data_IF_051231329933
#
_entry.id   IF_051231329933
#
_cell.length_a   1.000
_cell.length_b   1.000
_cell.length_c   1.000
_cell.angle_alpha   90.00
_cell.angle_beta   90.00
_cell.angle_gamma   90.00
#
_symmetry.space_group_name_H-M   'P 1'
#
loop_
_entity.id
_entity.type
_entity.pdbx_description
1 polymer ?
#
# COMPACT_ATOMS: atom_id res chain seq x y z
N UNK A 1 24.00 -18.59 -24.37
CA UNK A 1 22.65 -18.56 -25.03
C UNK A 1 22.11 -17.25 -25.19
N UNK A 2 21.85 -16.92 -26.46
CA UNK A 2 21.92 -15.42 -27.17
C UNK A 2 20.72 -15.07 -26.10
N UNK A 3 20.21 -14.35 -25.56
CA UNK A 3 18.95 -13.67 -24.93
C UNK A 3 17.97 -13.28 -25.99
N UNK A 4 17.02 -14.03 -25.61
CA UNK A 4 15.48 -13.71 -26.89
C UNK A 4 15.69 -12.55 -26.21
N UNK A 5 15.51 -11.65 -27.29
CA UNK A 5 15.03 -9.91 -27.18
C UNK A 5 13.59 -10.63 -26.73
N UNK A 6 12.85 -9.60 -26.03
CA UNK A 6 11.45 -9.48 -25.51
C UNK A 6 10.64 -9.42 -26.59
N UNK A 7 9.13 -10.44 -27.07
CA UNK A 7 8.63 -10.56 -28.01
C UNK A 7 7.65 -9.48 -27.29
N UNK A 8 7.12 -8.16 -28.06
CA UNK A 8 6.32 -7.53 -27.53
C UNK A 8 4.87 -8.00 -27.90
N UNK A 9 4.24 -8.51 -26.98
CA UNK A 9 2.57 -8.95 -27.12
C UNK A 9 1.70 -7.90 -27.48
N UNK A 10 2.03 -7.16 -26.87
CA UNK A 10 1.07 -5.34 -27.07
C UNK A 10 1.62 -4.37 -26.45
N UNK A 11 1.06 -3.04 -27.50
CA UNK A 11 1.34 -1.67 -26.83
C UNK A 11 0.19 -0.83 -26.59
N UNK A 12 0.25 -0.73 -25.39
CA UNK A 12 -1.56 0.48 -24.97
C UNK A 12 -0.37 1.91 -24.77
N UNK A 13 -0.90 2.33 -25.77
CA UNK A 13 -0.46 4.11 -26.13
C UNK A 13 -1.18 4.90 -25.00
N UNK A 14 -0.34 5.71 -24.38
CA UNK A 14 -0.44 7.07 -23.46
C UNK A 14 -0.93 7.95 -24.37
N UNK A 15 -1.72 8.74 -24.25
CA UNK A 15 -2.40 9.91 -25.12
C UNK A 15 -2.00 10.89 -23.93
N UNK A 16 -1.81 12.32 -24.27
CA UNK A 16 -2.09 13.36 -24.00
C UNK A 16 -3.14 13.60 -22.33
N UNK A 17 -3.25 14.18 -21.16
CA UNK A 17 -4.08 14.11 -20.54
C UNK A 17 -5.41 14.45 -21.02
N UNK A 18 -5.28 15.66 -21.72
CA UNK A 18 -6.26 16.45 -22.32
C UNK A 18 -7.43 15.14 -23.21
N UNK A 19 -6.72 14.36 -23.11
CA UNK A 19 -7.87 12.67 -24.25
C UNK A 19 -8.67 12.47 -23.44
N UNK A 20 -8.47 12.23 -21.89
CA UNK A 20 -9.45 11.40 -20.94
C UNK A 20 -10.21 12.58 -19.84
N UNK A 21 -10.20 14.13 -20.40
CA UNK A 21 -11.01 14.84 -19.90
C UNK A 21 -12.33 15.06 -20.53
N UNK A 22 -13.21 14.81 -19.68
CA UNK A 22 -14.75 14.36 -20.00
C UNK A 22 -15.23 13.09 -20.43
N UNK A 23 -14.59 12.08 -20.25
CA UNK A 23 -14.89 10.98 -20.64
C UNK A 23 -15.38 10.04 -19.54
N UNK A 24 -15.90 10.83 -18.00
CA UNK A 24 -16.51 10.20 -16.81
C UNK A 24 -15.62 9.37 -16.06
N UNK A 25 -15.80 9.39 -15.34
CA UNK A 25 -14.95 8.65 -13.80
C UNK A 25 -15.47 7.64 -14.16
N UNK A 26 -15.21 6.15 -14.37
CA UNK A 26 -14.79 4.78 -14.07
C UNK A 26 -15.73 4.45 -12.70
N UNK A 27 -16.41 3.36 -13.01
CA UNK A 27 -17.38 2.92 -11.86
C UNK A 27 -16.03 2.60 -10.85
N UNK A 28 -16.06 2.90 -10.03
CA UNK A 28 -15.60 2.33 -8.69
C UNK A 28 -16.15 1.96 -7.49
N UNK A 29 -16.27 0.43 -7.30
CA UNK A 29 -16.65 -0.22 -6.40
C UNK A 29 -15.89 -0.27 -4.91
N UNK A 30 -16.81 0.42 -3.63
CA UNK A 30 -15.77 0.44 -2.44
C UNK A 30 -15.27 -0.70 -2.02
N UNK A 31 -14.18 -0.15 -1.72
CA UNK A 31 -13.38 -1.28 -1.21
C UNK A 31 -13.68 -1.95 -0.06
N UNK A 32 -13.77 -3.21 0.57
CA UNK A 32 -13.99 -4.02 1.70
C UNK A 32 -13.11 -5.17 2.37
N UNK A 33 -13.01 -5.19 2.83
CA UNK A 33 -11.99 -5.87 3.81
C UNK A 33 -12.30 -7.36 3.42
N UNK A 34 -11.79 -8.45 3.56
CA UNK A 34 -11.75 -9.66 2.81
C UNK A 34 -10.99 -10.63 3.60
N UNK A 35 -9.96 -10.25 3.96
CA UNK A 35 -9.12 -10.95 4.57
C UNK A 35 -7.75 -10.07 5.00
N UNK A 36 -6.97 -10.26 6.08
CA UNK A 36 -5.35 -9.71 6.28
C UNK A 36 -4.31 -10.73 6.90
N UNK A 37 -3.43 -10.13 7.20
CA UNK A 37 -2.58 -10.78 8.04
C UNK A 37 -1.46 -9.81 8.43
N UNK A 38 -0.58 -10.44 9.52
CA UNK A 38 0.56 -9.30 10.11
C UNK A 38 1.76 -10.27 9.57
N UNK A 39 3.03 -9.67 9.46
CA UNK A 39 4.68 -10.44 9.82
C UNK A 39 4.79 -9.54 11.06
N UNK A 40 5.86 -10.26 12.29
CA UNK A 40 6.29 -10.34 13.01
C UNK A 40 7.67 -9.75 12.54
N UNK A 41 8.86 -8.90 13.56
CA UNK A 41 10.16 -8.90 13.23
C UNK A 41 10.90 -9.85 12.77
N UNK A 42 10.60 -11.36 12.40
CA UNK A 42 11.27 -12.23 11.71
C UNK A 42 10.42 -12.52 10.79
N UNK A 43 9.62 -12.05 10.26
CA UNK A 43 8.58 -12.27 8.76
C UNK A 43 7.66 -12.73 8.99
N UNK A 44 7.43 -13.76 10.24
CA UNK A 44 6.75 -14.75 10.19
C UNK A 44 5.25 -14.69 10.01
N UNK A 45 4.10 -15.21 9.32
CA UNK A 45 2.90 -14.47 8.67
C UNK A 45 2.43 -15.18 10.10
N UNK A 46 1.24 -14.18 10.36
CA UNK A 46 0.12 -14.59 11.35
C UNK A 46 -1.09 -13.96 10.49
N UNK A 47 -2.16 -14.64 10.34
CA UNK A 47 -3.43 -14.70 9.64
C UNK A 47 -4.45 -13.67 10.97
N UNK A 48 -3.76 -12.96 11.79
CA UNK A 48 -4.14 -12.27 12.69
C UNK A 48 -4.53 -10.62 12.27
N UNK A 49 -4.55 -9.55 13.36
CA UNK A 49 -4.66 -7.82 13.56
C UNK A 49 -3.44 -7.64 14.22
N UNK A 50 -2.09 -8.54 15.08
CA UNK A 50 -1.72 -8.01 16.04
C UNK A 50 -0.65 -7.01 15.19
N UNK A 51 0.05 -7.11 14.07
CA UNK A 51 0.52 -6.20 13.37
C UNK A 51 -0.24 -4.58 13.07
N UNK A 52 -0.99 -4.37 13.24
CA UNK A 52 -1.96 -2.97 13.19
C UNK A 52 -1.96 -2.23 14.16
N UNK A 53 -1.58 -1.27 14.35
CA UNK A 53 -0.93 -0.11 15.37
C UNK A 53 -2.51 0.57 15.30
N UNK A 54 -2.45 1.28 16.78
CA UNK A 54 -3.72 2.06 16.85
C UNK A 54 -2.85 3.89 16.42
N UNK A 55 -3.32 4.34 15.76
CA UNK A 55 -3.64 5.65 15.23
C UNK A 55 -3.09 6.63 16.59
N UNK A 56 -2.32 7.55 16.63
CA UNK A 56 -1.76 8.64 17.80
C UNK A 56 -1.21 9.32 17.23
N UNK A 57 -2.09 10.51 17.50
CA UNK A 57 -1.27 11.72 17.25
C UNK A 57 0.32 11.73 17.73
N UNK A 58 1.09 11.79 16.90
CA UNK A 58 2.84 12.08 17.35
C UNK A 58 2.70 13.97 17.66
N UNK A 59 3.82 13.79 19.29
CA UNK A 59 4.06 15.10 19.25
C UNK A 59 5.09 15.82 18.74
N UNK A 60 5.05 17.18 18.23
CA UNK A 60 5.48 17.47 17.18
C UNK A 60 6.51 19.23 17.67
N UNK A 61 7.59 19.00 17.82
CA UNK A 61 8.51 18.84 16.93
C UNK A 61 9.31 17.68 17.18
N UNK A 62 9.82 16.83 16.62
CA UNK A 62 10.57 15.56 17.00
C UNK A 62 11.25 15.15 16.54
N UNK A 63 12.88 14.53 17.11
CA UNK A 63 14.05 14.44 16.64
C UNK A 63 14.00 12.72 15.63
N UNK A 64 13.55 12.81 14.60
CA UNK A 64 13.03 11.45 13.50
C UNK A 64 14.64 11.08 13.34
N UNK A 65 15.88 11.13 13.41
CA UNK A 65 17.08 10.50 13.32
C UNK A 65 17.74 9.65 14.65
N UNK A 66 16.55 10.04 15.64
CA UNK A 66 17.46 9.46 16.80
C UNK A 66 16.61 7.94 17.08
N UNK A 67 17.46 7.04 17.46
CA UNK A 67 17.90 5.80 17.08
C UNK A 67 18.20 4.84 15.56
N UNK A 68 18.57 5.20 14.60
CA UNK A 68 18.99 5.10 13.24
C UNK A 68 20.20 4.12 13.60
N UNK A 69 21.06 4.37 14.90
CA UNK A 69 22.17 2.98 15.14
C UNK A 69 21.69 1.60 15.03
N UNK A 70 20.47 1.81 15.57
CA UNK A 70 19.65 0.29 15.68
C UNK A 70 18.63 -0.37 15.40
N UNK A 71 18.53 0.80 13.81
CA UNK A 71 17.36 0.68 13.05
C UNK A 71 18.04 -0.94 12.60
N UNK A 72 16.70 -1.87 12.01
CA UNK A 72 16.59 -3.10 11.62
C UNK A 72 16.19 -2.55 9.87
N UNK A 73 16.71 -2.55 9.25
CA UNK A 73 15.84 -2.42 7.53
C UNK A 73 15.25 -3.55 7.14
N UNK A 74 13.93 -2.91 6.52
CA UNK A 74 13.32 -4.52 5.62
C UNK A 74 13.97 -5.18 4.47
N UNK A 75 14.18 -6.69 4.98
CA UNK A 75 15.13 -7.57 4.30
C UNK A 75 14.31 -7.25 2.60
N UNK A 76 15.13 -7.13 1.59
CA UNK A 76 14.76 -7.38 0.78
C UNK A 76 15.26 -8.48 0.07
N UNK A 77 14.66 -9.54 -0.88
CA UNK A 77 14.82 -10.81 -1.55
C UNK A 77 15.15 -9.70 -2.70
N UNK A 78 15.89 -9.78 -3.83
CA UNK A 78 15.98 -9.15 -4.69
C UNK A 78 15.52 -10.26 -5.91
N UNK A 79 15.32 -11.27 -5.65
CA UNK A 79 15.11 -12.28 -6.25
C UNK A 79 13.61 -12.92 -6.19
N UNK A 80 12.85 -12.39 -5.38
CA UNK A 80 11.45 -12.50 -4.97
C UNK A 80 10.57 -11.42 -4.32
N UNK A 81 10.72 -10.07 -5.26
CA UNK A 81 10.09 -8.65 -5.03
C UNK A 81 8.62 -9.08 -4.13
N UNK A 82 8.29 -9.02 -3.16
CA UNK A 82 6.59 -9.59 -2.29
C UNK A 82 5.68 -10.85 -2.84
N UNK A 83 6.01 -11.31 -2.99
CA UNK A 83 5.81 -13.44 -2.82
C UNK A 83 3.74 -12.78 -3.12
N UNK A 84 3.15 -13.16 -3.47
CA UNK A 84 1.69 -13.16 -3.52
C UNK A 84 1.08 -14.08 -2.94
N UNK A 85 1.72 -15.49 -2.27
CA UNK A 85 2.27 -16.22 -1.61
C UNK A 85 1.34 -16.45 -0.81
N UNK A 86 2.01 -15.10 0.35
CA UNK A 86 0.72 -14.80 1.47
C UNK A 86 -0.23 -14.02 1.89
N UNK A 87 -0.84 -13.46 0.87
CA UNK A 87 -1.91 -13.25 0.32
C UNK A 87 -3.18 -13.62 0.10
N UNK A 88 -2.79 -14.99 -1.13
CA UNK A 88 -3.31 -16.92 -1.16
C UNK A 88 -3.52 -17.26 -0.40
N UNK A 89 -2.53 -17.33 1.03
CA UNK A 89 -2.92 -18.00 2.23
C UNK A 89 -3.77 -17.77 3.18
N UNK A 90 -3.83 -15.94 3.14
CA UNK A 90 -4.67 -15.19 4.40
C UNK A 90 -6.00 -15.87 3.79
N UNK A 91 -6.25 -15.72 2.23
CA UNK A 91 -7.33 -15.57 0.94
C UNK A 91 -8.05 -17.02 1.94
N UNK A 92 -7.30 -17.96 1.54
CA UNK A 92 -7.38 -19.45 1.60
C UNK A 92 -8.02 -19.76 3.15
N UNK A 93 -6.91 -19.18 4.28
CA UNK A 93 -7.48 -19.04 5.58
C UNK A 93 -9.04 -18.37 6.16
N UNK A 94 -9.24 -17.44 5.47
CA UNK A 94 -10.75 -17.12 5.19
C UNK A 94 -11.80 -17.63 4.48
N UNK A 95 -11.52 -18.54 3.80
CA UNK A 95 -12.78 -19.61 3.02
C UNK A 95 -12.69 -18.73 1.86
N UNK A 96 -11.83 -17.67 1.21
CA UNK A 96 -12.08 -16.82 -0.25
C UNK A 96 -11.08 -17.29 -1.30
N UNK A 97 -11.73 -17.74 -2.07
CA UNK A 97 -11.49 -18.06 -3.68
C UNK A 97 -10.34 -17.32 -4.29
N UNK A 98 -9.40 -17.00 -4.54
CA UNK A 98 -8.67 -16.67 -5.81
C UNK A 98 -9.56 -16.18 -6.80
N UNK A 99 -10.43 -17.15 -7.50
CA UNK A 99 -10.75 -17.04 -8.56
C UNK A 99 -12.73 -15.87 -8.24
N UNK A 100 -12.65 -15.88 -7.49
CA UNK A 100 -13.86 -15.00 -6.69
C UNK A 100 -13.56 -13.41 -7.28
N UNK A 101 -12.00 -13.23 -7.94
CA UNK A 101 -12.00 -11.71 -8.49
C UNK A 101 -11.03 -12.15 -10.03
N UNK A 102 -10.88 -11.24 -10.95
CA UNK A 102 -10.34 -11.83 -11.86
C UNK A 102 -8.74 -10.93 -11.75
N UNK A 103 -8.34 -10.19 -10.68
CA UNK A 103 -6.98 -9.84 -10.91
C UNK A 103 -6.81 -9.84 -9.10
N UNK A 104 -5.61 -10.42 -8.85
CA UNK A 104 -4.80 -10.73 -7.47
C UNK A 104 -3.15 -9.70 -7.28
N UNK A 105 -3.49 -8.72 -6.72
CA UNK A 105 -2.09 -8.24 -6.52
C UNK A 105 -2.05 -7.32 -5.53
N UNK A 106 -0.57 -7.00 -5.27
CA UNK A 106 -0.21 -5.43 -4.51
C UNK A 106 -0.62 -4.08 -4.86
N UNK A 107 -1.56 -3.46 -3.81
CA UNK A 107 -1.46 -1.90 -4.33
C UNK A 107 -0.12 -1.49 -4.72
N UNK A 108 1.04 -1.67 -4.60
CA UNK A 108 2.09 -0.99 -5.62
C UNK A 108 1.65 -1.07 -6.88
N UNK A 109 1.03 -2.25 -7.20
CA UNK A 109 1.29 -2.78 -8.81
C UNK A 109 0.16 -1.57 -9.49
N UNK A 110 -1.18 -0.98 -8.55
CA UNK A 110 -2.11 -0.40 -9.06
C UNK A 110 -1.78 0.89 -9.15
N UNK A 111 -0.37 1.19 -8.14
CA UNK A 111 -0.79 2.32 -7.81
C UNK A 111 0.57 2.85 -9.20
N UNK A 112 1.32 2.17 -9.52
CA UNK A 112 2.09 1.85 -11.02
C UNK A 112 1.46 2.24 -12.43
N UNK A 113 0.42 1.71 -11.91
CA UNK A 113 -0.27 1.89 -13.30
C UNK A 113 -1.40 2.69 -13.99
N UNK A 114 -2.04 2.93 -12.14
CA UNK A 114 -2.96 4.72 -12.16
C UNK A 114 -1.71 5.57 -12.71
N UNK A 115 -0.21 5.37 -12.08
CA UNK A 115 0.29 6.70 -12.02
C UNK A 115 0.85 6.71 -13.77
N UNK A 116 0.81 6.01 -14.12
CA UNK A 116 1.32 5.99 -15.58
C UNK A 116 0.92 7.08 -16.63
N UNK A 117 0.21 7.78 -16.27
CA UNK A 117 -0.54 8.34 -17.47
C UNK A 117 -0.09 9.96 -17.13
N UNK A 118 0.72 10.17 -15.79
CA UNK A 118 1.31 11.40 -15.39
C UNK A 118 2.88 11.12 -14.69
N UNK A 119 3.29 10.20 -14.51
CA UNK A 119 4.67 10.10 -14.29
C UNK A 119 5.47 9.35 -16.00
N UNK A 120 6.51 10.78 -15.75
CA UNK A 120 7.48 10.71 -17.07
C UNK A 120 8.67 10.55 -16.61
N UNK A 121 9.24 9.79 -15.62
CA UNK A 121 10.59 9.70 -14.77
C UNK A 121 10.96 8.36 -14.71
N UNK A 122 10.12 7.65 -13.45
CA UNK A 122 9.99 6.47 -13.01
C UNK A 122 9.60 5.43 -14.12
N UNK A 123 10.31 4.53 -14.56
CA UNK A 123 10.17 3.47 -15.14
C UNK A 123 9.38 2.47 -14.32
N UNK A 124 8.53 1.59 -14.53
CA UNK A 124 8.11 0.30 -13.77
C UNK A 124 8.11 -0.74 -14.63
N UNK A 125 8.04 -1.78 -14.08
CA UNK A 125 7.90 -3.69 -14.53
C UNK A 125 6.39 -3.66 -13.23
N UNK A 126 5.85 -4.98 -14.09
CA UNK A 126 5.26 -5.84 -13.09
C UNK A 126 4.98 -7.24 -13.88
N UNK A 127 5.32 -8.32 -13.12
CA UNK A 127 5.13 -9.75 -13.47
C UNK A 127 3.89 -9.74 -13.70
N UNK A 128 3.48 -10.63 -15.09
CA UNK A 128 2.08 -11.01 -14.75
C UNK A 128 1.92 -12.15 -15.31
N UNK A 129 0.95 -13.61 -14.25
CA UNK A 129 0.62 -14.60 -14.44
C UNK A 129 -0.69 -15.01 -14.15
N UNK A 130 -0.72 -15.36 -15.86
CA UNK A 130 -2.06 -16.09 -16.10
C UNK A 130 -2.85 -17.85 -15.78
N UNK A 131 -3.61 -17.56 -14.15
CA UNK A 131 -3.76 -19.01 -13.84
C UNK A 131 -4.63 -19.92 -14.45
N UNK A 132 -4.81 -21.54 -14.69
CA UNK A 132 -5.28 -22.29 -15.58
C UNK A 132 -6.94 -21.92 -15.21
N UNK A 133 -7.06 -21.38 -14.08
CA UNK A 133 -8.85 -20.88 -13.86
C UNK A 133 -9.19 -19.20 -14.24
N UNK A 134 -8.14 -18.84 -14.49
CA UNK A 134 -8.66 -17.43 -15.57
C UNK A 134 -8.07 -16.11 -14.61
N UNK A 135 -7.93 -16.44 -13.34
CA UNK A 135 -7.24 -15.66 -12.43
C UNK A 135 -5.59 -14.70 -13.42
N UNK A 136 -5.51 -13.58 -12.92
CA UNK A 136 -4.63 -13.15 -13.19
C UNK A 136 -4.25 -12.40 -12.41
N UNK A 137 -2.74 -12.73 -12.26
CA UNK A 137 -1.65 -12.44 -10.74
C UNK A 137 -1.29 -11.46 -11.10
N UNK A 138 -0.77 -10.78 -10.63
CA UNK A 138 0.14 -9.13 -10.81
C UNK A 138 1.16 -8.72 -9.87
N UNK A 139 2.13 -9.57 -9.70
CA UNK A 139 3.96 -10.02 -9.52
C UNK A 139 4.18 -8.70 -8.75
N UNK A 140 4.32 -7.83 -7.90
CA UNK A 140 5.41 -6.81 -8.17
C UNK A 140 7.02 -7.08 -8.44
N UNK A 141 7.68 -6.47 -9.53
CA UNK A 141 8.79 -6.83 -10.02
C UNK A 141 9.64 -4.66 -9.50
N UNK A 142 10.96 -4.90 -9.26
CA UNK A 142 11.67 -3.45 -9.10
C UNK A 142 12.06 -3.85 -11.08
N UNK A 143 12.31 -3.02 -11.30
CA UNK A 143 13.19 -2.18 -12.69
C UNK A 143 14.66 -2.65 -12.45
N UNK A 144 15.93 -2.75 -13.98
CA UNK A 144 16.65 -2.87 -13.52
C UNK A 144 17.73 -1.61 -12.75
N UNK A 145 17.31 -0.39 -13.40
CA UNK A 145 17.29 0.95 -13.19
C UNK A 145 17.00 1.10 -11.22
N UNK A 146 15.64 0.67 -11.06
CA UNK A 146 15.47 0.62 -9.64
C UNK A 146 16.66 -0.30 -8.67
N UNK A 147 16.63 -1.26 -8.88
CA UNK A 147 17.77 -2.19 -8.62
C UNK A 147 19.34 -1.56 -8.35
N UNK A 148 19.59 -1.06 -9.40
CA UNK A 148 21.25 -0.22 -9.35
C UNK A 148 21.18 0.45 -8.78
N UNK A 149 20.33 1.45 -8.66
CA UNK A 149 19.66 2.71 -7.69
C UNK A 149 19.49 2.09 -6.07
N UNK A 150 18.99 1.21 -5.96
CA UNK A 150 18.85 0.40 -4.49
C UNK A 150 20.34 -0.03 -4.01
N UNK A 151 20.76 -0.76 -4.96
CA UNK A 151 22.49 -0.62 -4.71
C UNK A 151 23.18 0.26 -4.20
N UNK A 152 22.83 1.52 -4.66
CA UNK A 152 23.98 2.51 -4.94
C UNK A 152 23.41 3.58 -3.14
N UNK A 153 22.40 3.18 -2.47
CA UNK A 153 21.94 3.86 -1.57
C UNK A 153 22.62 4.46 -0.79
N UNK A 154 23.09 6.16 -0.46
CA UNK A 154 24.24 6.15 0.69
C UNK A 154 23.52 6.55 1.86
N UNK A 155 24.00 6.61 3.13
CA UNK A 155 23.58 7.05 4.43
C UNK A 155 22.43 7.68 4.59
N UNK A 156 22.43 8.89 3.83
CA UNK A 156 21.53 10.19 4.03
C UNK A 156 19.90 9.82 3.57
N UNK A 157 19.85 8.22 2.01
CA UNK A 157 18.99 8.13 1.80
C UNK A 157 18.30 6.83 2.70
N UNK A 158 19.20 6.03 3.26
CA UNK A 158 18.85 5.57 4.36
C UNK A 158 18.35 6.23 6.07
N UNK A 159 19.16 7.18 6.31
CA UNK A 159 18.73 7.78 7.05
C UNK A 159 16.71 8.61 6.87
N UNK A 160 16.86 8.73 5.45
CA UNK A 160 15.47 9.78 5.33
C UNK A 160 14.49 8.59 5.54
N UNK A 161 14.86 6.81 4.90
CA UNK A 161 14.10 6.34 5.13
C UNK A 161 13.31 5.69 6.21
N UNK A 162 14.94 5.61 7.01
CA UNK A 162 14.54 5.29 8.25
C UNK A 162 13.54 6.63 8.93
N UNK A 163 13.72 7.63 8.35
CA UNK A 163 12.52 9.00 9.54
C UNK A 163 10.93 8.65 8.94
N UNK A 164 10.60 8.18 7.73
CA UNK A 164 9.66 7.68 7.78
C UNK A 164 9.10 6.81 8.85
N UNK A 165 10.01 5.53 9.26
CA UNK A 165 9.37 4.31 9.88
C UNK A 165 9.83 4.85 11.30
N UNK A 166 10.33 5.98 11.79
CA UNK A 166 10.59 6.68 12.84
C UNK A 166 9.22 7.43 13.32
N UNK A 167 8.40 8.15 11.95
CA UNK A 167 7.61 8.84 12.38
C UNK A 167 6.40 8.00 12.36
N UNK A 168 6.05 7.03 12.17
CA UNK A 168 4.84 5.77 11.50
C UNK A 168 5.33 5.17 13.63
N UNK A 169 6.38 4.72 14.14
CA UNK A 169 6.32 4.76 15.52
C UNK A 169 5.59 5.69 16.61
N UNK A 170 6.49 6.78 16.33
CA UNK A 170 5.59 8.07 16.73
C UNK A 170 4.36 7.94 17.08
N UNK A 171 4.11 7.50 15.73
CA UNK A 171 2.24 8.01 15.66
C UNK A 171 1.49 6.83 15.43
N UNK A 172 2.11 5.68 16.57
CA UNK A 172 1.85 4.24 17.22
C UNK A 172 2.01 3.62 18.16
N UNK A 173 3.20 3.91 18.67
CA UNK A 173 3.26 3.39 20.18
C UNK A 173 3.21 4.66 21.64
N UNK A 174 2.92 3.86 22.55
CA UNK A 174 3.14 4.78 23.99
C UNK A 174 4.00 5.56 24.09
N UNK A 175 4.72 6.29 24.73
CA UNK A 175 6.28 6.93 24.69
C UNK A 175 6.77 7.30 23.96
N UNK A 176 6.78 8.67 23.75
CA UNK A 176 7.83 9.73 23.05
C UNK A 176 9.12 9.75 24.43
N UNK A 177 10.20 10.06 24.13
CA UNK A 177 11.02 10.30 24.64
C UNK A 177 10.70 11.03 25.82
N UNK A 178 9.84 12.40 25.92
CA UNK A 178 9.17 13.06 27.44
C UNK A 178 7.94 12.30 27.52
N UNK A 179 7.57 11.22 27.69
CA UNK A 179 5.94 10.12 27.88
C UNK A 179 6.43 8.98 28.84
N UNK A 180 7.89 8.86 28.87
CA UNK A 180 8.26 7.88 30.44
C UNK A 180 8.81 6.39 29.98
N UNK A 181 9.66 6.50 28.49
CA UNK A 181 9.95 5.25 28.56
C UNK A 181 11.04 5.35 27.40
N UNK A 182 12.27 4.71 27.09
CA UNK A 182 12.68 4.45 25.83
C UNK A 182 11.46 3.58 25.07
N UNK A 183 11.98 3.96 23.44
CA UNK A 183 10.99 3.64 22.50
C UNK A 183 11.85 1.97 22.27
N UNK A 184 11.39 1.32 21.89
CA UNK A 184 11.73 0.24 21.01
C UNK A 184 12.74 0.25 19.91
N UNK A 185 13.73 -0.16 19.51
CA UNK A 185 14.29 -0.19 18.07
C UNK A 185 13.28 -0.22 16.85
N UNK A 186 13.56 1.06 15.90
CA UNK A 186 13.04 0.58 14.68
C UNK A 186 12.90 -0.67 13.95
N UNK A 187 11.64 -1.88 13.64
CA UNK A 187 12.20 -2.34 12.68
C UNK A 187 11.25 -2.92 11.67
N UNK A 188 11.74 -2.59 10.59
CA UNK A 188 10.95 -2.42 9.02
C UNK A 188 10.24 -3.63 8.53
N UNK A 189 10.45 -4.91 8.98
CA UNK A 189 10.51 -6.15 8.78
C UNK A 189 8.63 -6.31 9.63
N UNK A 190 8.28 -5.62 10.45
CA UNK A 190 7.05 -5.57 10.80
C UNK A 190 6.24 -5.15 10.27
N UNK A 191 4.46 -5.39 9.60
CA UNK A 191 3.85 -5.09 8.45
C UNK A 191 2.52 -5.35 8.76
N UNK A 192 1.42 -4.45 8.94
CA UNK A 192 0.13 -5.24 8.54
C UNK A 192 0.03 -5.49 7.10
N UNK A 193 -1.06 -6.37 6.50
CA UNK A 193 -1.69 -6.04 5.65
C UNK A 193 -2.73 -6.43 5.12
N UNK A 194 -3.75 -5.69 4.74
CA UNK A 194 -5.12 -5.84 4.44
C UNK A 194 -5.28 -6.35 3.17
N UNK A 195 -6.46 -7.10 2.96
CA UNK A 195 -6.88 -7.63 1.49
C UNK A 195 -8.27 -6.94 1.44
N UNK A 196 -8.42 -6.17 0.29
CA UNK A 196 -9.39 -5.53 0.26
C UNK A 196 -10.19 -6.56 -1.25
N UNK A 197 -11.20 -6.78 -1.43
CA UNK A 197 -12.22 -6.66 -3.25
C UNK A 197 -12.27 -5.27 -3.34
N UNK A 198 -12.54 -4.91 -4.58
CA UNK A 198 -13.14 -3.85 -4.90
C UNK A 198 -13.52 -4.41 -6.34
N UNK A 199 -13.88 -3.59 -6.99
CA UNK A 199 -14.38 -3.50 -8.89
C UNK A 199 -14.18 -2.22 -9.65
N UNK A 200 -13.75 -2.20 -10.76
CA UNK A 200 -13.58 -1.05 -11.55
C UNK A 200 -14.60 -1.81 -13.15
N UNK A 201 -15.56 -0.58 -12.95
CA UNK A 201 -16.20 -0.69 -13.69
C UNK A 201 -17.01 -2.83 -13.40
N UNK A 202 -16.57 -3.50 -14.55
CA UNK A 202 -16.91 -4.99 -14.73
C UNK A 202 -15.44 -5.71 -14.04
N UNK A 203 -14.64 -4.82 -14.38
CA UNK A 203 -13.58 -6.17 -13.50
C UNK A 203 -13.40 -6.00 -11.98
N UNK A 204 -13.43 -7.19 -12.07
CA UNK A 204 -13.48 -7.72 -10.08
C UNK A 204 -11.64 -7.76 -9.74
N UNK A 205 -11.18 -6.80 -8.73
CA UNK A 205 -9.90 -7.09 -7.97
C UNK A 205 -9.51 -7.39 -6.44
N UNK A 206 -8.67 -8.37 -6.35
CA UNK A 206 -8.41 -8.18 -4.93
C UNK A 206 -6.97 -8.00 -4.84
N UNK A 207 -6.88 -6.87 -3.87
CA UNK A 207 -5.73 -5.98 -3.75
C UNK A 207 -4.86 -5.72 -1.90
N UNK A 208 -3.65 -6.62 -2.31
CA UNK A 208 -3.05 -6.42 -0.49
C UNK A 208 -2.50 -5.27 -1.11
N UNK A 209 -2.69 -4.59 0.50
CA UNK A 209 -2.37 -3.54 1.03
C UNK A 209 -1.85 -3.09 2.58
N UNK A 210 -0.44 -3.00 2.39
CA UNK A 210 0.10 -2.55 3.62
C UNK A 210 -0.80 -1.30 4.17
N UNK A 211 -0.75 -1.87 5.68
CA UNK A 211 -1.69 -0.40 6.62
C UNK A 211 -0.82 -0.05 7.66
N UNK A 212 -0.79 0.97 7.69
CA UNK A 212 0.65 1.71 9.18
C UNK A 212 -0.13 1.16 10.52
N UNK A 213 -1.05 1.81 10.24
CA UNK A 213 -2.49 2.13 11.46
C UNK A 213 -3.79 2.32 11.76
N UNK A 214 -4.61 2.20 12.36
CA UNK A 214 -6.40 2.50 12.20
C UNK A 214 -6.51 3.19 13.67
N UNK A 215 -7.13 4.43 13.23
CA UNK A 215 -7.75 4.95 14.62
C UNK A 215 -8.71 4.36 15.18
N UNK A 216 -8.59 4.48 16.87
CA UNK A 216 -9.42 4.11 17.67
C UNK A 216 -10.02 4.80 17.99
N UNK A 217 -11.76 4.65 17.37
CA UNK A 217 -12.82 5.50 18.08
C UNK A 217 -13.24 6.63 16.96
N UNK A 218 -13.42 6.47 15.73
CA UNK A 218 -14.14 7.23 14.82
C UNK A 218 -14.93 6.40 13.80
N UNK A 219 -15.98 6.51 15.24
CA UNK A 219 -17.43 6.96 14.29
C UNK A 219 -17.40 8.47 13.46
N UNK A 220 -17.34 8.76 12.17
CA UNK A 220 -16.82 9.66 11.19
C UNK A 220 -17.09 11.44 12.39
N UNK A 221 -15.92 11.90 13.07
CA UNK A 221 -15.88 13.30 12.96
C UNK A 221 -15.40 13.79 11.73
N UNK A 222 -15.82 14.71 10.67
CA UNK A 222 -15.23 15.22 9.42
C UNK A 222 -13.93 15.95 10.88
N UNK A 223 -12.89 16.03 9.66
CA UNK A 223 -11.62 16.30 10.11
C UNK A 223 -12.05 18.07 9.75
N UNK A 224 -11.88 18.71 10.80
CA UNK A 224 -12.13 20.67 10.85
C UNK A 224 -10.82 20.95 9.78
N UNK A 225 -11.29 21.21 8.68
CA UNK A 225 -10.16 21.68 7.52
C UNK A 225 -10.12 22.38 6.53
N UNK A 226 -11.53 21.69 5.54
CA UNK A 226 -12.04 22.42 4.60
C UNK A 226 -12.90 23.39 4.87
N UNK A 227 -12.75 24.35 4.15
CA UNK A 227 -13.14 25.36 4.26
C UNK A 227 -14.70 25.42 2.75
N UNK A 228 -15.38 25.57 3.40
CA UNK A 228 -16.69 25.12 2.46
C UNK A 228 -17.01 26.75 2.08
N UNK A 229 -16.59 26.27 0.71
CA UNK A 229 -17.72 27.58 -0.09
C UNK A 229 -18.62 26.77 -0.75
N UNK A 230 -19.75 26.79 -0.20
CA UNK A 230 -20.77 26.40 -0.67
C UNK A 230 -22.00 27.18 -0.85
N UNK A 231 -22.40 27.61 -2.17
CA UNK A 231 -23.90 28.20 -2.97
C UNK A 231 -24.75 26.51 -2.91
N UNK A 232 -25.88 27.34 -2.43
CA UNK A 232 -27.29 25.84 -2.23
C UNK A 232 -27.56 25.51 -4.00
N UNK A 233 -28.40 24.57 -3.45
CA UNK A 233 -29.70 24.03 -3.09
C UNK A 233 -30.11 22.66 -3.86
N UNK A 234 -31.04 22.25 -2.75
CA UNK A 234 -31.83 20.94 -3.13
C UNK A 234 -31.41 19.82 -3.02
N UNK A 235 -32.33 19.66 -0.92
CA UNK A 235 -32.77 18.48 -0.73
C UNK A 235 -33.09 17.17 -0.82
N UNK A 236 -33.31 16.67 0.11
CA UNK A 236 -33.41 14.82 0.50
C UNK A 236 -32.63 13.79 0.50
N UNK A 237 -32.26 13.22 1.09
CA UNK A 237 -32.82 11.65 1.30
C UNK A 237 -31.62 11.19 2.06
N UNK A 238 -31.38 10.65 3.34
CA UNK A 238 -30.26 10.55 4.26
C UNK A 238 -29.63 8.90 3.64
N UNK A 239 -28.26 8.44 3.63
CA UNK A 239 -27.52 7.42 3.68
C UNK A 239 -26.20 7.96 4.79
N UNK A 240 -25.59 7.14 5.65
CA UNK A 240 -24.78 7.18 6.63
C UNK A 240 -23.67 6.89 5.01
N UNK A 241 -22.75 7.93 5.14
CA UNK A 241 -21.32 7.54 3.82
C UNK A 241 -20.49 7.48 6.02
N UNK A 242 -19.46 6.29 5.53
CA UNK A 242 -18.62 6.06 6.29
C UNK A 242 -17.11 6.05 5.31
N UNK A 243 -16.20 6.59 5.76
CA UNK A 243 -15.20 7.11 5.33
C UNK A 243 -14.17 6.79 6.07
N UNK A 244 -12.62 6.67 5.60
CA UNK A 244 -11.51 6.22 6.23
C UNK A 244 -10.32 5.36 6.87
N UNK A 245 -10.12 4.85 5.73
CA UNK A 245 -8.78 4.21 6.47
C UNK A 245 -7.89 5.40 5.91
N UNK A 246 -7.08 5.97 6.48
CA UNK A 246 -5.63 6.72 6.48
C UNK A 246 -4.66 6.23 6.32
N UNK A 247 -4.04 6.05 5.19
CA UNK A 247 -2.36 5.71 4.72
C UNK A 247 -2.04 6.96 4.94
N UNK A 248 -0.49 7.06 5.36
CA UNK A 248 0.42 7.76 5.54
C UNK A 248 1.47 7.41 4.50
N UNK A 249 1.65 8.26 3.20
CA UNK A 249 2.37 8.69 2.68
C UNK A 249 3.45 6.97 1.51
#
# INVERSE_FOLDING_TARGET
PPSRMPVELAALPLHPTATYVGKGFPKFGQPREIAHFSRDASRRVRFDKSGLGAYRTPRLPAALDVGFESYVPKSHDPNEPAPLGDVVAALSHKGVRTTDAHILTYRNNLNKIFGTVYNRKDDWEVGVERCADGTVLLHVMDTERKRAEEARRDERQQRMSYWGYKFEQLSTLDGGEDDGGPLPPVNANEEFCSIVQLSIDRTKLFMAAEIDCAATGGGGAPAAGCVDTAEEAGERRGKARLSGLSVLG
#
